data_IF_424811675241
#
_entry.id   IF_424811675241
#
_cell.length_a   1.000
_cell.length_b   1.000
_cell.length_c   1.000
_cell.angle_alpha   90.00
_cell.angle_beta   90.00
_cell.angle_gamma   90.00
#
_symmetry.space_group_name_H-M   'P 1'
#
loop_
_entity.id
_entity.type
_entity.pdbx_description
1 polymer ?
#
# COMPACT_ATOMS: atom_id res chain seq x y z
N UNK A 1 18.58 11.53 -4.19
CA UNK A 1 17.79 12.98 -3.93
C UNK A 1 16.77 12.81 -4.98
N UNK A 2 15.25 13.75 -4.44
CA UNK A 2 14.63 13.90 -5.78
C UNK A 2 14.97 15.16 -6.28
N UNK A 3 15.24 15.37 -7.26
CA UNK A 3 15.12 16.44 -8.34
C UNK A 3 14.21 16.24 -9.59
N UNK A 4 13.07 17.62 -9.24
CA UNK A 4 12.22 17.89 -10.14
C UNK A 4 12.37 17.29 -11.99
N UNK A 5 13.55 17.25 -12.27
CA UNK A 5 14.30 16.84 -13.36
C UNK A 5 13.83 15.44 -13.42
N UNK A 6 13.94 14.68 -12.78
CA UNK A 6 14.19 13.82 -12.51
C UNK A 6 12.44 12.87 -12.33
N UNK A 7 11.46 13.85 -11.87
CA UNK A 7 10.43 13.20 -12.16
C UNK A 7 9.59 13.11 -13.61
N UNK A 8 9.28 12.48 -14.21
CA UNK A 8 8.84 12.03 -15.68
C UNK A 8 7.53 12.95 -15.85
N UNK A 9 6.40 11.86 -14.32
CA UNK A 9 5.09 12.81 -14.85
C UNK A 9 4.43 12.25 -13.62
N UNK A 10 3.27 12.74 -13.43
CA UNK A 10 2.29 12.60 -12.50
C UNK A 10 2.57 11.35 -11.71
N UNK A 11 2.11 10.21 -12.01
CA UNK A 11 2.54 8.64 -12.20
C UNK A 11 3.88 8.07 -11.02
N UNK A 12 4.56 8.70 -12.14
CA UNK A 12 6.22 8.75 -11.54
C UNK A 12 6.30 9.31 -10.24
N UNK A 13 5.68 10.61 -9.72
CA UNK A 13 6.03 11.19 -8.56
C UNK A 13 5.51 10.42 -7.83
N UNK A 14 4.40 10.09 -7.92
CA UNK A 14 3.12 9.33 -7.14
C UNK A 14 4.11 8.08 -6.80
N UNK A 15 4.62 7.45 -7.42
CA UNK A 15 5.31 6.07 -7.11
C UNK A 15 6.52 6.44 -6.53
N UNK A 16 7.08 7.12 -6.76
CA UNK A 16 8.65 7.86 -5.71
C UNK A 16 7.98 8.34 -4.41
N UNK A 17 7.01 8.74 -4.35
CA UNK A 17 6.94 9.16 -3.04
C UNK A 17 5.95 8.26 -2.33
N UNK A 18 5.54 7.47 -2.66
CA UNK A 18 4.94 6.03 -2.13
C UNK A 18 6.22 5.02 -1.93
N UNK A 19 7.04 4.70 -2.80
CA UNK A 19 8.45 4.15 -1.89
C UNK A 19 9.12 5.26 -0.97
N UNK A 20 9.45 6.38 -0.89
CA UNK A 20 9.98 7.14 0.15
C UNK A 20 9.06 7.16 1.15
N UNK A 21 7.79 6.58 1.48
CA UNK A 21 7.10 6.51 2.59
C UNK A 21 7.35 4.78 3.42
N UNK A 22 7.63 3.99 2.48
CA UNK A 22 8.07 2.77 2.77
C UNK A 22 9.37 2.50 3.66
N UNK A 23 10.40 3.37 3.05
CA UNK A 23 11.51 3.62 3.19
C UNK A 23 11.78 4.40 5.00
N UNK A 24 11.01 5.39 4.87
CA UNK A 24 10.59 6.10 6.12
C UNK A 24 10.07 5.50 6.82
N UNK A 25 8.90 4.64 6.98
CA UNK A 25 8.84 3.65 7.94
C UNK A 25 9.40 2.66 8.49
N UNK A 26 10.92 2.04 7.83
CA UNK A 26 11.77 0.78 7.72
C UNK A 26 12.78 2.07 8.55
N UNK A 27 12.70 3.48 8.11
CA UNK A 27 13.44 4.09 9.58
C UNK A 27 13.63 4.49 11.04
N UNK A 28 11.87 5.24 10.61
CA UNK A 28 11.28 5.55 11.89
C UNK A 28 10.82 4.53 12.55
N UNK A 29 10.90 3.36 12.12
CA UNK A 29 10.53 1.98 13.31
C UNK A 29 11.34 1.82 14.60
N UNK A 30 12.90 2.31 14.34
CA UNK A 30 13.62 1.62 14.79
C UNK A 30 13.27 3.27 16.01
N UNK A 31 13.11 4.45 15.95
CA UNK A 31 12.80 5.17 16.69
C UNK A 31 11.81 4.83 17.61
N UNK A 32 10.69 4.43 16.92
CA UNK A 32 9.91 4.34 17.51
C UNK A 32 10.10 3.19 18.57
N UNK A 33 10.63 1.84 18.12
CA UNK A 33 11.00 1.15 18.92
C UNK A 33 11.74 1.43 20.28
N UNK A 34 12.08 2.47 20.48
CA UNK A 34 12.96 2.94 21.57
C UNK A 34 11.62 3.26 22.80
N UNK A 35 10.82 3.66 22.07
CA UNK A 35 9.42 3.78 22.91
C UNK A 35 8.74 2.59 23.21
N UNK A 36 8.79 1.35 22.89
CA UNK A 36 8.11 0.21 22.93
C UNK A 36 6.95 0.22 22.23
N UNK A 37 7.19 0.85 20.79
CA UNK A 37 5.77 0.81 19.72
C UNK A 37 6.17 0.70 18.43
N UNK A 38 5.79 -0.03 17.94
CA UNK A 38 5.76 -0.32 16.32
C UNK A 38 5.21 0.11 15.28
N UNK A 39 6.11 0.03 14.28
CA UNK A 39 5.84 1.23 13.33
C UNK A 39 5.85 0.12 12.16
N UNK A 40 4.64 -0.14 10.97
CA UNK A 40 4.12 -0.58 10.12
C UNK A 40 3.66 0.06 8.71
N UNK A 41 3.30 -0.01 7.29
CA UNK A 41 2.44 0.28 6.46
C UNK A 41 1.76 -0.86 6.08
N UNK A 42 0.58 -0.62 5.34
CA UNK A 42 -0.19 -1.16 4.68
C UNK A 42 0.08 -0.47 3.57
N UNK A 43 0.51 -1.10 1.78
CA UNK A 43 0.12 -0.93 0.84
C UNK A 43 -1.22 -1.95 0.03
N UNK A 44 -1.81 -1.70 -0.19
CA UNK A 44 -3.04 -2.41 -0.54
C UNK A 44 -2.53 -2.40 -2.40
N UNK A 45 -3.47 -3.48 -2.83
CA UNK A 45 -3.22 -3.38 -4.24
C UNK A 45 -4.48 -2.60 -4.57
N UNK A 46 -5.23 -3.21 -5.69
CA UNK A 46 -6.60 -2.23 -6.27
C UNK A 46 -7.44 -3.24 -5.09
N UNK A 47 -8.27 -2.32 -5.02
CA UNK A 47 -9.31 -2.36 -3.87
C UNK A 47 -10.76 -1.92 -4.05
N UNK A 48 -11.56 -2.69 -3.59
CA UNK A 48 -13.28 -2.42 -4.10
C UNK A 48 -13.48 -1.50 -3.33
N UNK A 49 -13.83 0.00 -4.15
CA UNK A 49 -14.56 1.07 -3.20
C UNK A 49 -15.24 1.81 -4.00
N UNK A 50 -16.06 2.17 -3.99
CA UNK A 50 -17.43 3.39 -4.47
C UNK A 50 -16.44 3.90 -5.90
N UNK A 51 -15.16 4.25 -5.67
CA UNK A 51 -14.75 5.15 -6.69
C UNK A 51 -13.76 4.08 -7.17
N UNK A 52 -13.52 2.78 -7.14
CA UNK A 52 -13.03 1.91 -7.84
C UNK A 52 -14.09 1.31 -8.86
N UNK A 53 -15.29 0.88 -8.38
CA UNK A 53 -16.27 0.37 -8.94
C UNK A 53 -16.99 1.26 -10.39
N UNK A 54 -16.61 2.68 -10.25
CA UNK A 54 -17.13 3.80 -11.05
C UNK A 54 -15.93 3.23 -12.50
N UNK A 55 -14.84 2.96 -11.93
CA UNK A 55 -13.56 3.18 -12.23
C UNK A 55 -13.78 1.80 -13.50
N UNK A 56 -14.15 0.69 -12.46
CA UNK A 56 -14.14 -0.73 -13.72
C UNK A 56 -15.15 -0.28 -14.62
N UNK A 57 -16.06 0.06 -14.43
CA UNK A 57 -17.14 0.69 -15.56
C UNK A 57 -17.02 1.64 -16.25
N UNK A 58 -15.60 2.32 -16.28
CA UNK A 58 -15.79 3.54 -16.93
C UNK A 58 -14.61 3.09 -18.52
N UNK A 59 -14.05 4.12 -18.91
CA UNK A 59 -13.19 3.83 -19.52
C UNK A 59 -11.75 2.50 -19.42
N UNK A 60 -11.58 2.62 -18.56
CA UNK A 60 -10.13 2.27 -18.04
C UNK A 60 -10.62 0.60 -17.50
N UNK A 61 -11.98 0.47 -17.31
CA UNK A 61 -12.16 -0.81 -16.91
C UNK A 61 -11.69 -2.59 -17.70
N UNK A 62 -11.17 -2.12 -19.31
CA UNK A 62 -10.65 -3.14 -19.79
C UNK A 62 -9.09 -3.22 -18.76
N UNK A 63 -8.45 -1.94 -18.42
CA UNK A 63 -6.92 -2.16 -18.61
C UNK A 63 -7.26 -3.17 -16.72
N UNK A 64 -8.25 -2.34 -15.81
CA UNK A 64 -8.24 -2.81 -14.45
C UNK A 64 -8.70 -4.61 -14.92
N UNK A 65 -9.15 -5.11 -15.94
CA UNK A 65 -10.05 -6.32 -16.04
C UNK A 65 -8.06 -6.93 -16.36
N UNK A 66 -7.45 -6.97 -17.14
CA UNK A 66 -6.19 -7.12 -17.37
C UNK A 66 -5.47 -7.69 -16.62
N UNK A 67 -5.24 -6.07 -15.00
CA UNK A 67 -4.52 -6.22 -14.03
C UNK A 67 -4.89 -7.45 -13.61
N UNK A 68 -6.36 -7.31 -13.19
CA UNK A 68 -6.65 -8.60 -12.41
C UNK A 68 -6.60 -10.02 -12.80
N UNK A 69 -6.35 -10.50 -14.27
CA UNK A 69 -6.17 -11.56 -15.19
C UNK A 69 -4.64 -11.86 -14.92
N UNK A 70 -3.69 -10.91 -14.74
CA UNK A 70 -2.38 -11.16 -14.53
C UNK A 70 -1.82 -11.07 -12.96
N UNK A 71 -2.97 -10.68 -11.90
CA UNK A 71 -2.83 -10.59 -10.43
C UNK A 71 -2.66 -12.30 -9.70
N UNK A 72 -2.06 -12.45 -9.05
CA UNK A 72 -1.84 -14.05 -8.55
C UNK A 72 -3.29 -13.93 -7.68
N UNK A 73 -3.63 -12.93 -7.03
CA UNK A 73 -4.91 -13.23 -6.24
C UNK A 73 -6.43 -13.81 -7.14
N UNK A 74 -6.00 -12.92 -8.90
CA UNK A 74 -6.67 -12.85 -9.91
C UNK A 74 -8.74 -11.69 -9.66
N UNK A 75 -8.28 -11.43 -8.91
CA UNK A 75 -9.47 -10.35 -8.31
C UNK A 75 -9.06 -8.93 -7.78
N UNK A 76 -9.97 -7.90 -7.14
CA UNK A 76 -9.45 -7.16 -6.72
C UNK A 76 -9.44 -7.69 -5.27
N UNK A 77 -8.94 -6.32 -4.02
CA UNK A 77 -9.40 -6.95 -2.72
C UNK A 77 -10.30 -6.16 -2.11
N UNK A 78 -11.11 -6.72 -0.65
CA UNK A 78 -12.05 -5.91 0.02
C UNK A 78 -11.54 -4.81 0.92
N UNK A 79 -12.04 -4.12 1.46
CA UNK A 79 -12.05 -3.28 2.42
C UNK A 79 -11.28 -4.28 4.01
N UNK A 80 -12.50 -5.11 4.36
CA UNK A 80 -12.63 -6.22 4.86
C UNK A 80 -11.16 -6.85 5.33
N UNK A 81 -10.70 -7.59 4.06
CA UNK A 81 -9.50 -8.29 3.71
C UNK A 81 -8.05 -6.94 4.36
N UNK A 82 -8.64 -5.99 4.10
CA UNK A 82 -7.06 -4.74 4.23
C UNK A 82 -7.23 -4.60 5.94
N UNK A 83 -8.41 -4.64 6.03
CA UNK A 83 -8.61 -4.67 8.00
C UNK A 83 -8.14 -5.48 8.52
N UNK A 84 -8.07 -6.78 8.14
CA UNK A 84 -7.89 -8.24 8.80
C UNK A 84 -6.28 -7.94 8.86
N UNK A 85 -5.75 -7.09 8.06
CA UNK A 85 -4.02 -6.89 7.84
C UNK A 85 -4.00 -6.39 9.15
N UNK A 86 -4.89 -5.43 9.19
CA UNK A 86 -4.56 -4.28 10.09
C UNK A 86 -4.49 -4.78 11.57
N UNK A 87 -5.52 -5.49 11.83
CA UNK A 87 -5.83 -6.47 12.95
C UNK A 87 -4.48 -7.06 13.45
N UNK A 88 -4.19 -7.62 12.53
CA UNK A 88 -3.42 -8.60 12.85
C UNK A 88 -1.98 -7.63 13.67
N UNK A 89 -1.57 -6.70 13.08
CA UNK A 89 -0.52 -5.57 12.98
C UNK A 89 -0.78 -4.59 13.85
N UNK A 90 -2.05 -4.69 14.98
CA UNK A 90 -1.91 -3.60 15.87
C UNK A 90 -2.23 -4.58 17.20
N UNK A 91 -2.63 -5.80 16.78
CA UNK A 91 -2.37 -7.07 17.74
C UNK A 91 -1.32 -7.38 18.82
N UNK A 92 -1.43 -7.65 19.51
CA UNK A 92 -0.06 -8.81 20.09
C UNK A 92 -0.19 -9.86 19.47
N UNK A 93 -0.57 -10.46 18.28
CA UNK A 93 0.00 -11.67 17.37
C UNK A 93 0.90 -10.85 16.76
N UNK A 94 1.15 -10.05 16.61
CA UNK A 94 1.32 -8.87 15.64
C UNK A 94 2.87 -8.43 16.33
N UNK A 95 2.94 -8.77 17.30
CA UNK A 95 4.55 -8.06 18.45
C UNK A 95 5.56 -8.38 18.13
N UNK A 96 5.84 -8.90 17.00
CA UNK A 96 7.37 -8.65 16.98
C UNK A 96 7.22 -8.46 15.13
N UNK A 97 6.39 -8.21 14.83
CA UNK A 97 6.03 -7.09 13.23
C UNK A 97 6.26 -5.88 13.66
N UNK A 98 7.49 -5.12 13.37
CA UNK A 98 7.47 -3.67 13.02
C UNK A 98 8.68 -3.59 12.22
N UNK A 99 8.61 -1.77 11.22
CA UNK A 99 9.31 -1.55 10.38
C UNK A 99 9.08 -2.19 9.13
N UNK A 100 7.94 -2.86 8.51
CA UNK A 100 7.44 -3.61 7.46
C UNK A 100 6.52 -2.69 6.48
N UNK A 101 6.42 -3.26 5.31
CA UNK A 101 5.31 -2.66 4.41
C UNK A 101 4.99 -3.95 4.13
N UNK A 102 3.29 -3.86 4.17
CA UNK A 102 2.61 -5.04 3.33
C UNK A 102 1.59 -4.80 2.48
#
# INVERSE_FOLDING_TARGET
>A
MLQPQNIRDTLHAYQIVKRCNEKRVMSEAVKWGERGARLNSISPGIIVTPLAIDEFNGPRGDFYKNMFAKCPAGRPGTADEVANVAELLMSDRGAFITGADF
#
